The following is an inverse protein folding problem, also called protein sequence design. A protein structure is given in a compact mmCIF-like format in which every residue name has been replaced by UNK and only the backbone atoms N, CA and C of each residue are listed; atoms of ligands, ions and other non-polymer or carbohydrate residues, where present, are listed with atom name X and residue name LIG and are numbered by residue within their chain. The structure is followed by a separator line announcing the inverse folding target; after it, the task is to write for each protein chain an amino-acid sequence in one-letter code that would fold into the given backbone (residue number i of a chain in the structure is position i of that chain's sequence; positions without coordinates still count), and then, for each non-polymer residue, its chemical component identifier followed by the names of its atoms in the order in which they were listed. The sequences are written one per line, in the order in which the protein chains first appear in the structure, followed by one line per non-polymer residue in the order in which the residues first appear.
data_IF_358486643710
#
_entry.id   IF_358486643710
#
_cell.length_a   1.000
_cell.length_b   1.000
_cell.length_c   1.000
_cell.angle_alpha   90.00
_cell.angle_beta   90.00
_cell.angle_gamma   90.00
#
_symmetry.space_group_name_H-M   'P 1'
#
loop_
_entity.id
_entity.type
_entity.pdbx_description
1 polymer ?
#
# COMPACT_ATOMS: atom_id res chain seq x y z
N UNK A 1 3.16 -9.02 -6.14
CA UNK A 1 3.63 -9.37 -7.51
C UNK A 1 2.98 -8.56 -8.56
N UNK A 2 1.18 -7.68 -8.81
CA UNK A 2 1.08 -6.27 -8.81
C UNK A 2 1.55 -5.23 -8.93
N UNK A 3 1.65 -5.21 -7.62
CA UNK A 3 2.31 -3.93 -7.25
C UNK A 3 3.34 -3.84 -7.83
N UNK A 4 4.58 -4.45 -7.80
CA UNK A 4 5.92 -4.85 -8.28
C UNK A 4 6.43 -4.57 -9.88
N UNK A 5 4.74 -5.02 -10.47
CA UNK A 5 4.79 -4.70 -11.92
C UNK A 5 4.74 -3.55 -12.32
N UNK A 6 3.75 -2.97 -11.53
CA UNK A 6 3.11 -1.60 -11.58
C UNK A 6 4.44 -0.64 -11.27
N UNK A 7 4.94 -1.23 -10.76
CA UNK A 7 6.14 0.00 -9.84
C UNK A 7 7.25 -0.19 -10.97
N UNK A 8 7.63 -1.58 -11.17
CA UNK A 8 8.29 -1.67 -12.45
C UNK A 8 8.27 -0.98 -13.85
N UNK A 9 6.93 -0.78 -14.15
CA UNK A 9 6.74 -0.09 -15.59
C UNK A 9 6.60 1.32 -15.17
N UNK A 10 6.42 1.36 -14.60
CA UNK A 10 6.29 3.24 -13.73
C UNK A 10 7.81 3.46 -13.88
N UNK A 11 8.50 2.72 -13.61
CA UNK A 11 10.21 2.97 -13.48
C UNK A 11 10.43 2.79 -14.80
N UNK A 12 10.63 2.25 -15.82
CA UNK A 12 10.62 1.95 -17.06
C UNK A 12 10.28 2.99 -18.01
N UNK A 13 8.75 3.82 -17.74
CA UNK A 13 8.83 4.87 -18.42
C UNK A 13 9.82 6.15 -18.13
N UNK A 14 9.43 6.52 -16.70
CA UNK A 14 10.37 7.58 -15.77
C UNK A 14 11.85 7.32 -17.08
N UNK A 15 12.32 6.19 -17.09
CA UNK A 15 13.38 6.10 -17.27
C UNK A 15 13.20 6.14 -19.22
N UNK A 16 12.70 6.42 -19.99
CA UNK A 16 12.22 6.72 -21.25
C UNK A 16 12.15 5.11 -21.80
N UNK A 17 11.56 4.11 -21.44
CA UNK A 17 12.12 2.52 -21.52
C UNK A 17 10.48 2.31 -21.81
N UNK A 18 10.42 1.79 -22.96
CA UNK A 18 8.82 0.55 -23.41
C UNK A 18 8.60 0.09 -21.83
N UNK A 19 7.09 -0.26 -21.89
CA UNK A 19 6.70 -0.98 -20.55
C UNK A 19 7.01 -2.91 -20.80
N UNK A 20 7.70 -3.47 -19.91
CA UNK A 20 8.01 -4.87 -20.20
C UNK A 20 9.62 -5.29 -20.38
N UNK A 21 10.30 -4.10 -20.25
CA UNK A 21 11.76 -4.25 -20.40
C UNK A 21 12.26 -4.26 -19.29
N UNK A 22 12.22 -5.84 -18.77
CA UNK A 22 12.40 -6.29 -17.07
C UNK A 22 13.75 -6.71 -17.32
N UNK A 23 14.69 -6.86 -18.36
CA UNK A 23 15.91 -6.79 -18.38
C UNK A 23 16.39 -5.17 -17.90
N UNK A 24 15.90 -3.92 -17.95
CA UNK A 24 16.01 -3.25 -17.41
C UNK A 24 16.51 -2.95 -15.82
N UNK A 25 15.01 -3.23 -15.81
CA UNK A 25 14.25 -3.01 -14.42
C UNK A 25 13.24 -4.26 -14.19
N UNK A 26 13.77 -5.00 -13.42
CA UNK A 26 12.55 -6.58 -12.83
C UNK A 26 11.77 -6.44 -11.91
N UNK A 27 10.22 -6.50 -11.63
CA UNK A 27 9.65 -6.68 -10.87
C UNK A 27 10.23 -7.87 -9.53
N UNK A 28 10.82 -8.73 -9.80
CA UNK A 28 10.88 -10.13 -8.66
C UNK A 28 12.44 -8.91 -8.40
N UNK A 29 13.29 -8.81 -9.00
CA UNK A 29 14.90 -8.85 -8.89
C UNK A 29 15.37 -7.67 -8.37
N UNK A 30 14.38 -6.10 -8.43
CA UNK A 30 14.87 -4.90 -8.41
C UNK A 30 13.58 -4.52 -7.33
N UNK A 31 12.44 -4.61 -7.58
CA UNK A 31 11.57 -4.38 -6.83
C UNK A 31 11.09 -5.07 -5.34
N UNK A 32 11.00 -6.19 -5.92
CA UNK A 32 11.02 -7.04 -4.61
C UNK A 32 12.28 -7.61 -3.76
N UNK A 33 13.40 -6.95 -4.45
CA UNK A 33 14.78 -7.46 -3.78
C UNK A 33 14.56 -7.42 -2.16
N UNK A 34 14.88 -8.56 -1.66
CA UNK A 34 15.25 -9.04 -0.71
C UNK A 34 13.65 -9.07 0.37
N UNK A 35 12.57 -9.31 -0.49
CA UNK A 35 11.07 -9.24 -0.07
C UNK A 35 10.73 -10.60 -0.31
N UNK A 36 9.78 -10.70 0.37
CA UNK A 36 8.49 -11.84 0.39
C UNK A 36 7.35 -11.15 0.25
N UNK A 37 6.34 -12.16 -0.29
CA UNK A 37 4.99 -11.72 0.01
C UNK A 37 4.42 -11.63 1.32
N UNK A 38 5.07 -12.92 1.75
CA UNK A 38 4.67 -13.27 3.05
C UNK A 38 5.34 -12.11 4.22
N UNK A 39 6.21 -11.70 4.29
CA UNK A 39 6.48 -10.37 5.08
C UNK A 39 5.76 -8.92 4.21
N UNK A 40 6.10 -8.30 3.56
CA UNK A 40 5.37 -7.25 2.19
C UNK A 40 3.63 -7.04 2.62
N UNK A 41 2.99 -8.35 2.04
CA UNK A 41 1.60 -8.38 2.14
C UNK A 41 0.76 -8.22 3.86
N UNK A 42 1.26 -8.91 4.56
CA UNK A 42 1.13 -8.63 5.58
C UNK A 42 1.24 -7.26 6.73
N UNK A 43 2.56 -7.06 6.59
CA UNK A 43 2.80 -5.62 6.50
C UNK A 43 2.39 -4.34 6.11
N UNK A 44 1.75 -4.51 4.85
CA UNK A 44 1.60 -3.43 3.84
C UNK A 44 -0.32 -3.50 4.96
N UNK A 45 -0.89 -4.58 5.07
CA UNK A 45 -2.38 -4.33 5.43
C UNK A 45 -2.27 -3.89 6.96
N UNK A 46 -1.77 -4.18 8.00
CA UNK A 46 -1.25 -3.14 9.52
C UNK A 46 -0.72 -2.14 9.03
N UNK A 47 -0.11 -1.51 8.01
CA UNK A 47 -0.41 -0.28 7.88
C UNK A 47 -1.53 0.37 7.31
N UNK A 48 -2.16 -0.22 6.38
CA UNK A 48 -3.11 0.22 5.52
C UNK A 48 -4.30 0.49 7.01
N UNK A 49 -4.07 -0.15 7.97
CA UNK A 49 -5.08 -0.35 9.04
C UNK A 49 -5.22 0.76 10.08
N UNK A 50 -3.56 0.87 10.45
CA UNK A 50 -2.84 2.12 10.80
C UNK A 50 -3.23 3.14 10.65
N UNK A 51 -3.25 3.83 9.46
CA UNK A 51 -3.60 4.87 8.38
C UNK A 51 -5.25 5.04 8.59
N UNK A 52 -5.87 4.34 8.55
CA UNK A 52 -7.21 4.04 8.15
C UNK A 52 -7.79 4.47 9.81
N UNK A 53 -7.58 3.97 10.94
CA UNK A 53 -7.81 4.13 12.09
C UNK A 53 -8.38 5.64 12.42
N UNK A 54 -8.33 6.60 12.06
CA UNK A 54 -8.29 7.56 12.76
C UNK A 54 -9.77 8.26 12.09
N UNK A 55 -10.26 7.78 11.01
CA UNK A 55 -11.81 7.99 10.29
C UNK A 55 -12.89 7.00 11.00
N UNK A 56 -12.51 5.97 11.50
CA UNK A 56 -13.10 5.00 12.00
C UNK A 56 -13.03 5.51 14.34
N UNK A 57 -12.65 6.33 14.14
CA UNK A 57 -12.04 6.67 15.86
C UNK A 57 -12.91 7.71 15.88
N UNK A 58 -12.53 9.01 15.11
CA UNK A 58 -13.87 9.93 14.63
C UNK A 58 -15.16 9.65 14.72
N UNK A 59 -15.37 8.99 13.74
CA UNK A 59 -17.04 8.37 13.70
C UNK A 59 -17.53 7.75 15.20
N UNK A 60 -16.47 7.15 15.95
CA UNK A 60 -16.83 6.44 16.93
C UNK A 60 -17.37 7.53 18.03
N UNK A 61 -16.05 8.77 17.97
CA UNK A 61 -16.21 9.28 19.56
C UNK A 61 -17.57 10.69 19.03
N UNK A 62 -17.74 10.75 17.60
CA UNK A 62 -19.11 11.66 17.34
C UNK A 62 -19.96 11.06 17.96
N UNK A 63 -20.46 9.37 18.17
CA UNK A 63 -21.47 8.54 17.81
C UNK A 63 -21.64 8.57 19.31
N UNK A 64 -20.41 8.17 20.29
CA UNK A 64 -19.99 8.61 22.07
C UNK A 64 -20.89 9.88 22.67
N UNK A 65 -20.86 10.85 21.83
CA UNK A 65 -21.00 12.12 22.40
C UNK A 65 -22.47 12.58 22.23
N UNK A 66 -23.10 11.76 20.94
CA UNK A 66 -24.29 12.14 20.57
C UNK A 66 -25.66 11.19 21.22
N UNK A 67 -24.82 10.35 21.78
CA UNK A 67 -25.81 9.08 22.92
C UNK A 67 -25.76 9.89 24.14
N UNK A 68 -24.02 10.41 24.51
CA UNK A 68 -24.36 10.88 26.22
C UNK A 68 -25.32 11.80 26.18
N UNK A 69 -25.28 13.03 25.30
CA UNK A 69 -25.71 14.40 25.17
C UNK A 69 -27.38 14.32 25.19
N UNK A 70 -27.61 12.54 25.35
CA UNK A 70 -29.53 12.52 25.15
C UNK A 70 -29.44 11.71 26.77
N UNK A 71 -28.75 11.00 27.36
CA UNK A 71 -28.86 10.40 28.24
C UNK A 71 -29.19 11.51 29.31
#
# INVERSE_FOLDING_TARGET
MNINEVIANRGLEIMGLPRGRYDALHPNNDVNFAQSTNDVYPTAIRLAILLSRGALQRALEQLAGELEAKA
#
